data_IF_591199058587
#
_entry.id   IF_591199058587
#
_cell.length_a   1.000
_cell.length_b   1.000
_cell.length_c   1.000
_cell.angle_alpha   90.00
_cell.angle_beta   90.00
_cell.angle_gamma   90.00
#
_symmetry.space_group_name_H-M   'P 1'
#
loop_
_entity.id
_entity.type
_entity.pdbx_description
1 polymer ?
#
# COMPACT_ATOMS: atom_id res chain seq x y z
N UNK A 1 21.66 11.32 24.77
CA UNK A 1 21.00 10.57 23.30
C UNK A 1 20.69 11.17 22.29
N UNK A 2 21.33 10.98 21.05
CA UNK A 2 21.46 11.97 20.08
C UNK A 2 20.39 12.63 19.32
N UNK A 3 20.19 13.66 18.93
CA UNK A 3 19.17 14.33 18.65
C UNK A 3 18.93 13.99 17.25
N UNK A 4 20.15 13.31 16.25
CA UNK A 4 20.55 13.49 15.22
C UNK A 4 19.79 12.34 14.32
N UNK A 5 19.45 11.38 15.21
CA UNK A 5 18.92 9.88 14.42
C UNK A 5 17.19 10.57 13.90
N UNK A 6 16.39 11.76 14.40
CA UNK A 6 15.32 11.77 13.40
C UNK A 6 15.43 12.25 12.23
N UNK A 7 16.28 12.31 11.31
CA UNK A 7 16.89 12.48 10.20
C UNK A 7 18.08 12.09 9.32
N UNK A 8 18.14 10.96 10.08
CA UNK A 8 18.96 9.90 9.87
C UNK A 8 18.80 9.06 8.60
N UNK A 9 18.94 9.29 7.35
CA UNK A 9 18.43 8.39 6.20
C UNK A 9 19.23 6.98 6.36
N UNK A 10 18.88 5.78 5.55
CA UNK A 10 19.28 4.42 5.81
C UNK A 10 19.74 4.85 3.94
N UNK A 11 21.27 3.91 4.14
CA UNK A 11 22.03 4.62 2.76
C UNK A 11 21.87 3.40 2.15
N UNK A 12 21.82 3.41 0.38
CA UNK A 12 21.40 2.04 -0.53
C UNK A 12 22.48 0.80 -0.16
N UNK A 13 23.76 1.01 0.25
CA UNK A 13 24.91 0.27 1.02
C UNK A 13 24.30 -0.90 1.99
N UNK A 14 23.71 -0.13 2.81
CA UNK A 14 23.10 -0.35 4.37
C UNK A 14 22.14 -1.69 3.71
N UNK A 15 21.04 -1.40 2.57
CA UNK A 15 19.93 -1.83 2.56
C UNK A 15 20.49 -3.10 1.48
N UNK A 16 21.26 -3.29 1.03
CA UNK A 16 21.97 -4.39 0.04
C UNK A 16 22.51 -5.29 1.20
N UNK A 17 23.04 -4.93 2.14
CA UNK A 17 24.37 -5.54 3.16
C UNK A 17 23.10 -6.32 3.85
N UNK A 18 21.80 -5.53 4.85
CA UNK A 18 20.91 -6.29 5.42
C UNK A 18 20.39 -7.40 4.43
N UNK A 19 20.02 -7.45 3.57
CA UNK A 19 19.54 -7.62 2.27
C UNK A 19 20.03 -9.25 2.24
N UNK A 20 21.57 -8.89 2.21
CA UNK A 20 22.45 -10.36 1.47
C UNK A 20 22.70 -10.75 2.80
N UNK A 21 22.95 -10.40 4.34
CA UNK A 21 23.36 -10.72 5.50
C UNK A 21 22.73 -11.51 6.57
N UNK A 22 20.71 -11.76 5.97
CA UNK A 22 20.08 -12.75 6.58
C UNK A 22 19.75 -13.89 5.67
N UNK A 23 19.40 -14.83 6.14
CA UNK A 23 19.49 -15.81 5.42
C UNK A 23 17.95 -16.35 4.60
N UNK A 24 18.25 -15.23 3.72
CA UNK A 24 16.39 -14.73 3.08
C UNK A 24 15.70 -16.02 1.91
N UNK A 25 14.24 -15.85 1.92
CA UNK A 25 13.52 -16.78 0.97
C UNK A 25 14.32 -16.74 -0.54
N UNK A 26 14.47 -17.60 -0.91
CA UNK A 26 14.95 -18.02 -2.52
C UNK A 26 14.46 -17.27 -3.17
N UNK A 27 14.61 -16.09 -3.93
CA UNK A 27 13.17 -15.22 -4.83
C UNK A 27 13.03 -16.31 -5.99
N UNK A 28 11.39 -16.65 -5.54
CA UNK A 28 10.81 -17.30 -6.64
C UNK A 28 9.45 -16.84 -7.48
N UNK A 29 9.27 -15.61 -6.75
CA UNK A 29 8.15 -14.72 -7.22
C UNK A 29 8.96 -14.03 -8.79
N UNK A 30 7.91 -14.59 -9.79
CA UNK A 30 7.95 -14.25 -11.36
C UNK A 30 7.27 -12.79 -11.24
N UNK A 31 7.09 -11.75 -12.07
CA UNK A 31 6.18 -10.78 -12.27
C UNK A 31 5.53 -11.25 -12.42
N UNK A 32 4.91 -12.09 -13.11
CA UNK A 32 3.39 -12.06 -13.12
C UNK A 32 2.63 -12.66 -11.32
N UNK A 33 3.69 -13.82 -10.17
CA UNK A 33 3.20 -13.55 -8.86
C UNK A 33 3.10 -12.70 -8.26
N UNK A 34 4.26 -11.66 -8.14
CA UNK A 34 4.16 -9.92 -8.23
C UNK A 34 2.95 -9.30 -8.53
N UNK A 35 2.77 -9.31 -9.66
CA UNK A 35 1.16 -8.49 -10.01
C UNK A 35 0.31 -9.41 -9.38
N UNK A 36 0.08 -10.74 -9.18
CA UNK A 36 -0.98 -11.10 -8.66
C UNK A 36 -1.02 -11.09 -7.21
N UNK A 37 -0.28 -10.95 -6.39
CA UNK A 37 0.52 -11.08 -5.14
C UNK A 37 -0.41 -9.31 -4.91
N UNK A 38 -0.07 -8.36 -5.66
CA UNK A 38 -0.66 -6.94 -5.37
C UNK A 38 -1.66 -6.48 -5.73
N UNK A 39 -2.27 -7.42 -6.95
CA UNK A 39 -3.77 -7.21 -6.79
C UNK A 39 -4.85 -7.79 -5.77
N UNK A 40 -3.96 -9.12 -5.40
CA UNK A 40 -4.87 -9.91 -4.13
C UNK A 40 -4.27 -8.75 -2.85
N UNK A 41 -3.60 -7.78 -2.78
CA UNK A 41 -3.48 -7.21 -1.70
C UNK A 41 -4.59 -6.17 -1.32
N UNK A 42 -4.73 -5.18 -2.68
CA UNK A 42 -5.53 -4.61 -3.07
C UNK A 42 -6.98 -4.41 -2.93
N UNK A 43 -7.65 -5.35 -3.59
CA UNK A 43 -8.78 -5.75 -3.56
C UNK A 43 -9.11 -6.30 -2.00
N UNK A 44 -8.40 -7.46 -1.62
CA UNK A 44 -8.72 -7.89 -0.43
C UNK A 44 -8.93 -7.00 1.05
N UNK A 45 -7.47 -6.19 1.30
CA UNK A 45 -8.21 -5.03 2.30
C UNK A 45 -8.65 -4.04 1.67
N UNK A 46 -8.12 -3.67 1.02
CA UNK A 46 -8.96 -2.24 -0.16
C UNK A 46 -10.46 -2.30 -0.63
N UNK A 47 -11.07 -3.16 -1.54
CA UNK A 47 -12.38 -3.15 -1.78
C UNK A 47 -13.49 -4.06 -0.86
N UNK A 48 -12.99 -5.36 -0.03
CA UNK A 48 -13.87 -5.94 0.56
C UNK A 48 -14.34 -5.21 2.08
N UNK A 49 -13.10 -5.00 2.34
CA UNK A 49 -13.02 -4.20 3.88
C UNK A 49 -13.38 -3.27 4.17
N UNK A 50 -12.49 -1.95 3.26
CA UNK A 50 -13.04 -0.54 3.54
C UNK A 50 -13.98 0.07 2.29
N UNK A 51 -14.73 -0.34 1.67
CA UNK A 51 -15.58 -0.06 0.38
C UNK A 51 -17.03 -0.10 0.82
N UNK A 52 -17.34 -1.33 1.65
CA UNK A 52 -18.89 -1.63 2.15
C UNK A 52 -18.81 -0.52 3.26
N UNK A 53 -18.28 -0.63 3.96
CA UNK A 53 -18.63 0.50 5.18
C UNK A 53 -18.67 1.71 4.66
N UNK A 54 -17.57 2.20 3.72
CA UNK A 54 -18.21 3.57 3.03
C UNK A 54 -18.96 4.01 2.53
N UNK A 55 -20.09 2.74 1.84
CA UNK A 55 -20.75 3.08 1.39
C UNK A 55 -22.19 3.25 2.09
N UNK A 56 -22.04 2.18 3.11
CA UNK A 56 -23.62 1.90 3.70
C UNK A 56 -23.04 2.71 4.93
N UNK A 57 -22.10 3.87 5.55
CA UNK A 57 -21.91 4.11 6.58
C UNK A 57 -21.52 3.21 7.67
N UNK A 58 -21.10 4.12 8.86
CA UNK A 58 -20.94 3.45 10.13
C UNK A 58 -21.66 4.76 11.15
N UNK A 59 -21.84 3.53 12.38
CA UNK A 59 -22.43 4.83 13.40
C UNK A 59 -21.71 6.25 13.80
N UNK A 60 -20.85 6.50 13.12
CA UNK A 60 -20.06 7.79 12.96
C UNK A 60 -19.78 8.60 11.92
N UNK A 61 -20.38 7.99 10.95
CA UNK A 61 -20.44 8.87 9.70
C UNK A 61 -21.23 8.31 8.68
N UNK A 62 -22.08 9.07 7.76
CA UNK A 62 -22.92 8.55 7.10
C UNK A 62 -21.97 8.57 5.59
N UNK A 63 -22.81 7.38 5.30
CA UNK A 63 -22.27 6.93 3.94
C UNK A 63 -21.78 7.36 2.85
N UNK A 64 -21.22 7.44 1.97
CA UNK A 64 -21.29 8.31 0.80
C UNK A 64 -22.28 7.78 -0.09
N UNK A 65 -23.00 6.38 -0.20
CA UNK A 65 -24.10 6.17 -0.90
C UNK A 65 -23.59 5.69 -2.60
N UNK A 66 -24.79 6.46 -3.18
CA UNK A 66 -24.07 6.52 -4.78
C UNK A 66 -22.92 7.42 -5.21
N UNK A 67 -22.32 8.78 -4.38
CA UNK A 67 -20.94 9.56 -4.31
C UNK A 67 -19.81 8.64 -4.53
N UNK A 68 -19.65 6.75 -3.54
CA UNK A 68 -18.87 6.42 -3.81
C UNK A 68 -17.68 6.13 -5.26
N UNK A 69 -18.44 5.92 -6.08
CA UNK A 69 -17.88 5.78 -7.48
C UNK A 69 -16.47 7.20 -7.63
N UNK A 70 -17.08 8.13 -7.37
CA UNK A 70 -16.29 9.57 -7.90
C UNK A 70 -15.01 9.50 -6.32
N UNK A 71 -15.51 9.07 -5.28
CA UNK A 71 -14.09 9.17 -4.47
C UNK A 71 -13.36 7.95 -4.72
N UNK A 72 -14.00 6.77 -5.21
CA UNK A 72 -12.90 5.84 -5.96
C UNK A 72 -11.97 6.43 -7.25
N UNK A 73 -12.60 7.06 -8.20
CA UNK A 73 -11.87 7.53 -9.05
C UNK A 73 -10.65 8.41 -8.57
N UNK A 74 -11.03 9.27 -7.87
CA UNK A 74 -10.07 10.43 -7.13
C UNK A 74 -8.93 9.74 -6.67
N UNK A 75 -9.26 8.58 -5.54
CA UNK A 75 -8.41 7.97 -4.76
C UNK A 75 -7.12 7.36 -6.03
N UNK A 76 -8.02 6.70 -7.05
CA UNK A 76 -7.22 6.03 -8.16
C UNK A 76 -6.04 7.02 -8.83
N UNK A 77 -7.17 7.82 -9.45
CA UNK A 77 -5.57 9.37 -9.59
C UNK A 77 -4.54 9.28 -8.78
N UNK A 78 -5.11 9.47 -7.38
CA UNK A 78 -4.04 9.85 -6.48
C UNK A 78 -2.76 9.03 -6.12
N UNK A 79 -3.33 7.77 -6.12
CA UNK A 79 -2.96 6.39 -6.06
C UNK A 79 -1.82 6.21 -7.72
N UNK A 80 -2.49 6.27 -8.67
CA UNK A 80 -1.71 6.22 -10.07
C UNK A 80 -0.64 7.44 -10.03
N UNK A 81 -0.56 8.79 -9.46
CA UNK A 81 0.54 9.72 -9.47
C UNK A 81 1.29 9.11 -8.46
N UNK A 82 1.32 8.27 -7.46
CA UNK A 82 2.30 7.89 -6.65
C UNK A 82 3.26 7.00 -6.90
N UNK A 83 2.20 5.97 -7.60
CA UNK A 83 2.98 5.11 -8.30
C UNK A 83 4.14 5.40 -9.02
N UNK A 84 3.50 6.11 -10.10
CA UNK A 84 4.62 6.95 -10.97
C UNK A 84 5.65 7.93 -10.34
N UNK A 85 5.80 8.34 -9.27
CA UNK A 85 6.81 8.89 -8.39
C UNK A 85 7.26 8.33 -7.78
#
# INVERSE_FOLDING_TARGET
>A
MSRNQLFSRKTVDQCIADGEAGGGLKRSLGPLQLTALGIGAIIGAGIFAAIGTAISGDAGHVGAGSAIVVSILLAGVTSALAAIT
#
